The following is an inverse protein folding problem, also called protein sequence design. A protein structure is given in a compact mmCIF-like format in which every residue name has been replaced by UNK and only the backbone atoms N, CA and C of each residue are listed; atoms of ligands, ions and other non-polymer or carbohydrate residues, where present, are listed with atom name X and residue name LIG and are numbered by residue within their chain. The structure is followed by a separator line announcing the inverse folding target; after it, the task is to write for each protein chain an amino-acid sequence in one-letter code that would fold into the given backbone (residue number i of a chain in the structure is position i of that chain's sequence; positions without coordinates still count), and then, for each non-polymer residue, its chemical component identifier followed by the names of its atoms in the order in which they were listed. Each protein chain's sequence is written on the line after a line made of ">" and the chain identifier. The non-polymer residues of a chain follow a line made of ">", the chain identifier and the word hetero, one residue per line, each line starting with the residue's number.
data_IF_846534524381
#
_entry.id   IF_846534524381
#
_cell.length_a   1.000
_cell.length_b   1.000
_cell.length_c   1.000
_cell.angle_alpha   90.00
_cell.angle_beta   90.00
_cell.angle_gamma   90.00
#
_symmetry.space_group_name_H-M   'P 1'
#
loop_
_entity.id
_entity.type
_entity.pdbx_description
1 polymer ?
#
# COMPACT_ATOMS: atom_id res chain seq x y z
N UNK A 1 -10.31 20.97 10.92
CA UNK A 1 -8.52 20.66 11.31
C UNK A 1 -8.02 19.33 10.49
N UNK A 2 -7.06 19.71 9.59
CA UNK A 2 -6.44 18.99 9.11
C UNK A 2 -5.07 18.96 9.70
N UNK A 3 -4.72 18.28 10.56
CA UNK A 3 -3.27 18.05 11.11
C UNK A 3 -2.61 17.24 9.70
N UNK A 4 -1.94 17.84 9.26
CA UNK A 4 -0.81 17.58 8.16
C UNK A 4 0.25 17.23 8.38
N UNK A 5 -0.37 15.60 8.85
CA UNK A 5 0.69 14.53 8.82
C UNK A 5 0.63 13.85 7.76
N UNK A 6 2.57 13.30 7.63
CA UNK A 6 2.64 13.16 6.34
C UNK A 6 1.91 11.57 6.00
N UNK A 7 1.11 10.79 5.23
CA UNK A 7 0.46 9.11 4.95
C UNK A 7 1.57 8.34 5.32
N UNK A 8 0.67 7.49 6.05
CA UNK A 8 1.88 6.42 6.27
C UNK A 8 1.28 5.23 5.10
N UNK A 9 2.28 4.76 4.21
CA UNK A 9 2.27 4.28 3.12
C UNK A 9 3.55 2.91 3.67
N UNK A 10 2.37 1.79 3.11
CA UNK A 10 2.95 0.21 3.48
C UNK A 10 3.66 0.37 1.47
N UNK A 11 4.44 -0.35 1.60
CA UNK A 11 5.30 -0.70 0.16
C UNK A 11 5.65 -2.29 0.01
N UNK A 12 4.59 -2.79 -0.85
CA UNK A 12 4.90 -4.65 -0.33
C UNK A 12 5.82 -4.49 -1.97
N UNK A 13 6.71 -4.92 -1.74
CA UNK A 13 8.00 -5.02 -3.31
C UNK A 13 8.77 -6.11 -2.94
N UNK A 14 8.89 -7.37 -2.99
CA UNK A 14 10.39 -8.32 -2.91
C UNK A 14 11.59 -7.65 -3.43
N UNK A 15 11.39 -7.40 -4.94
CA UNK A 15 13.10 -6.56 -5.42
C UNK A 15 13.72 -5.84 -4.91
N UNK A 16 14.67 -5.98 -4.04
CA UNK A 16 15.26 -4.88 -3.21
C UNK A 16 15.60 -3.45 -4.05
N UNK A 17 16.15 -3.72 -5.28
CA UNK A 17 16.19 -2.55 -6.13
C UNK A 17 14.99 -1.69 -6.25
N UNK A 18 13.99 -2.20 -6.74
CA UNK A 18 12.67 -1.88 -7.14
C UNK A 18 12.19 -1.40 -5.99
N UNK A 19 12.15 -1.85 -4.66
CA UNK A 19 11.49 -1.42 -3.11
C UNK A 19 12.52 -0.18 -2.89
N UNK A 20 14.15 0.16 -3.20
CA UNK A 20 14.48 0.95 -2.94
C UNK A 20 14.28 1.80 -3.73
N UNK A 21 14.59 2.22 -5.30
CA UNK A 21 13.91 3.36 -5.60
C UNK A 21 12.67 3.85 -5.75
N UNK A 22 12.15 3.22 -5.38
CA UNK A 22 10.12 3.82 -4.91
C UNK A 22 10.35 3.87 -3.51
N UNK A 23 11.03 3.26 -2.30
CA UNK A 23 11.34 4.32 -1.41
C UNK A 23 11.78 5.28 -1.33
N UNK A 24 13.05 5.64 -2.43
CA UNK A 24 13.57 7.02 -2.31
C UNK A 24 12.98 8.22 -3.12
N UNK A 25 12.03 7.99 -4.09
CA UNK A 25 11.10 8.79 -4.60
C UNK A 25 10.30 9.14 -3.60
N UNK A 26 9.29 8.07 -2.88
CA UNK A 26 8.21 8.51 -1.99
C UNK A 26 9.01 9.19 -0.73
N UNK A 27 10.05 9.05 -0.48
CA UNK A 27 10.66 9.65 0.88
C UNK A 27 11.25 10.99 0.47
N UNK A 28 11.25 11.25 -0.95
CA UNK A 28 11.42 12.65 -1.32
C UNK A 28 10.41 13.42 -1.35
N UNK A 29 9.55 13.08 -1.72
CA UNK A 29 7.87 13.66 -1.29
C UNK A 29 6.92 14.05 -0.04
N UNK A 30 7.74 12.53 0.91
CA UNK A 30 6.46 12.16 1.86
C UNK A 30 7.12 11.89 3.19
N UNK A 31 8.48 12.35 2.87
CA UNK A 31 9.51 12.51 4.59
C UNK A 31 9.95 10.84 4.42
N UNK A 32 10.67 10.90 5.54
CA UNK A 32 11.64 9.71 5.38
C UNK A 32 10.70 8.76 6.56
N UNK A 33 9.74 8.87 7.41
CA UNK A 33 8.93 8.10 8.45
C UNK A 33 7.72 7.80 7.82
N UNK A 34 7.49 8.26 6.58
CA UNK A 34 5.91 7.96 5.96
C UNK A 34 6.12 6.67 5.05
N UNK A 35 7.16 5.75 4.77
CA UNK A 35 6.82 4.68 3.80
C UNK A 35 7.64 3.55 4.72
N UNK A 36 6.95 2.71 4.28
CA UNK A 36 6.88 0.96 5.53
C UNK A 36 7.17 0.09 4.13
N UNK A 37 8.40 -0.55 3.84
CA UNK A 37 8.42 -1.56 2.67
C UNK A 37 8.82 -2.48 3.61
N UNK A 38 8.15 -3.46 3.53
CA UNK A 38 8.04 -5.30 3.27
C UNK A 38 8.18 -5.94 2.08
N UNK A 39 8.27 -6.89 1.82
CA UNK A 39 8.80 -7.71 1.21
C UNK A 39 8.12 -8.96 0.61
N UNK A 40 6.83 -9.13 1.37
CA UNK A 40 5.89 -9.81 1.35
C UNK A 40 4.02 -9.56 2.01
N UNK A 41 3.20 -10.26 1.58
CA UNK A 41 1.96 -9.72 2.17
C UNK A 41 1.74 -10.67 3.67
N UNK A 42 2.27 -11.14 3.72
CA UNK A 42 2.67 -11.97 5.18
C UNK A 42 3.36 -11.27 6.45
N UNK A 43 3.96 -10.11 5.84
CA UNK A 43 4.52 -8.51 6.45
C UNK A 43 3.76 -7.95 6.72
N UNK A 44 3.02 -7.49 4.89
CA UNK A 44 2.07 -6.30 5.34
C UNK A 44 0.97 -6.79 6.48
N UNK A 45 0.68 -8.07 6.59
CA UNK A 45 -0.29 -8.09 7.64
C UNK A 45 0.28 -7.97 8.87
N UNK A 46 0.96 -8.68 9.43
CA UNK A 46 1.84 -8.62 10.80
C UNK A 46 2.24 -6.96 10.84
N UNK A 47 2.43 -6.13 10.27
CA UNK A 47 2.34 -4.85 9.97
C UNK A 47 1.11 -4.14 10.89
N UNK A 48 0.15 -4.76 10.54
CA UNK A 48 -1.31 -4.25 10.70
C UNK A 48 -1.62 -3.13 9.37
N UNK A 49 -2.51 -3.46 8.90
CA UNK A 49 -2.75 -2.53 7.60
C UNK A 49 -4.06 -1.23 8.09
N UNK A 50 -4.22 -1.64 9.37
CA UNK A 50 -5.72 -0.34 10.30
C UNK A 50 -4.13 1.20 10.35
N UNK A 51 -3.23 0.46 10.47
CA UNK A 51 -1.90 1.67 10.81
C UNK A 51 -1.58 2.37 9.64
N UNK A 52 -1.95 1.89 8.42
CA UNK A 52 -1.58 2.82 6.86
C UNK A 52 -2.54 3.46 6.38
N UNK A 53 -2.08 4.03 5.42
CA UNK A 53 -3.40 5.52 4.92
C UNK A 53 -2.87 4.75 3.33
N UNK A 54 -2.38 4.22 2.81
CA UNK A 54 -2.15 3.53 1.66
C UNK A 54 -1.56 2.27 1.46
N UNK A 55 -1.72 1.03 0.36
CA UNK A 55 -0.56 0.03 0.45
C UNK A 55 -0.58 0.07 -1.25
N UNK A 56 0.74 -0.02 -1.35
CA UNK A 56 1.22 -0.34 -2.79
C UNK A 56 1.94 -1.26 -2.80
N UNK A 57 1.81 -1.74 -4.02
CA UNK A 57 1.99 -3.49 -4.07
C UNK A 57 2.88 -3.61 -5.27
N UNK A 58 3.47 -4.02 -6.00
CA UNK A 58 3.95 -4.94 -7.19
C UNK A 58 3.32 -6.14 -7.52
N UNK A 59 3.05 -5.63 -9.11
CA UNK A 59 1.90 -6.92 -9.48
C UNK A 59 3.16 -8.14 -9.76
N UNK A 60 4.03 -8.30 -9.56
CA UNK A 60 5.18 -9.19 -9.79
C UNK A 60 5.72 -10.00 -8.96
N UNK A 61 4.79 -11.02 -7.84
CA UNK A 61 5.29 -11.11 -6.58
C UNK A 61 5.30 -12.57 -6.84
N UNK A 62 7.12 -13.24 -6.59
CA UNK A 62 7.36 -14.38 -6.37
C UNK A 62 6.34 -15.65 -6.10
N UNK A 63 5.74 -15.33 -5.10
CA UNK A 63 4.26 -16.80 -4.94
C UNK A 63 3.33 -16.18 -4.81
N UNK A 64 2.36 -15.05 -5.04
CA UNK A 64 1.34 -14.72 -4.96
C UNK A 64 1.35 -13.97 -6.55
N UNK A 65 0.19 -13.96 -7.32
CA UNK A 65 -0.03 -12.69 -7.85
C UNK A 65 -0.76 -11.48 -7.57
N UNK A 66 0.32 -10.23 -7.71
CA UNK A 66 -0.31 -8.73 -7.08
C UNK A 66 -1.89 -8.56 -6.51
N UNK A 67 -2.26 -9.61 -7.88
CA UNK A 67 -3.98 -9.64 -7.70
C UNK A 67 -4.74 -10.49 -6.54
N UNK A 68 -4.13 -11.62 -6.20
CA UNK A 68 -3.81 -12.27 -5.10
C UNK A 68 -4.00 -11.77 -3.60
N UNK A 69 -3.04 -10.96 -3.57
CA UNK A 69 -2.32 -9.89 -2.68
C UNK A 69 -3.44 -8.60 -2.48
N UNK A 70 -4.13 -7.93 -3.44
CA UNK A 70 -4.58 -7.09 -3.47
C UNK A 70 -5.99 -7.78 -2.95
N UNK A 71 -6.97 -9.09 -3.16
CA UNK A 71 -7.83 -9.43 -3.05
C UNK A 71 -7.99 -9.68 -1.31
N UNK A 72 -6.90 -10.11 -0.53
CA UNK A 72 -6.34 -10.56 0.56
C UNK A 72 -7.01 -9.06 1.09
N UNK A 73 -6.04 -8.06 0.78
CA UNK A 73 -6.18 -6.77 1.46
C UNK A 73 -7.34 -6.13 1.43
N UNK A 74 -8.37 -6.18 0.31
CA UNK A 74 -9.63 -5.70 -0.05
C UNK A 74 -10.32 -6.12 1.23
N UNK A 75 -10.66 -7.14 1.14
CA UNK A 75 -11.17 -8.19 2.19
C UNK A 75 -11.20 -7.72 3.55
N UNK A 76 -9.83 -7.35 4.02
CA UNK A 76 -9.20 -6.93 5.42
C UNK A 76 -9.35 -5.19 5.65
N UNK A 77 -9.56 -4.52 4.19
CA UNK A 77 -9.96 -3.19 4.01
C UNK A 77 -10.60 -2.93 3.23
N UNK A 78 -12.18 -2.97 2.96
CA UNK A 78 -12.71 -2.32 2.25
C UNK A 78 -12.78 -0.90 1.35
N UNK A 79 -12.37 -0.04 2.47
CA UNK A 79 -12.27 0.68 2.04
C UNK A 79 -10.78 1.46 1.13
N UNK A 80 -10.08 0.96 1.38
CA UNK A 80 -9.53 0.51 0.13
C UNK A 80 -9.47 0.27 -1.31
N UNK A 81 -11.37 -0.11 -1.56
CA UNK A 81 -11.33 -0.35 -3.29
C UNK A 81 -12.01 0.71 -3.67
N UNK A 82 -12.09 1.90 -3.16
CA UNK A 82 -12.06 3.75 -3.24
C UNK A 82 -14.28 3.30 -2.72
N UNK A 83 -14.49 4.30 -1.96
CA UNK A 83 -15.49 4.60 -1.13
C UNK A 83 -16.43 4.11 -2.27
N UNK A 84 -17.78 4.13 -2.18
CA UNK A 84 -18.75 3.44 -3.24
C UNK A 84 -18.75 4.87 -3.75
N UNK A 85 -18.61 4.21 -5.39
CA UNK A 85 -19.40 4.90 -6.70
C UNK A 85 -20.83 5.10 -6.48
N UNK A 86 -21.19 5.62 -5.68
CA UNK A 86 -22.01 6.43 -5.74
C UNK A 86 -22.74 7.64 -6.24
N UNK A 87 -21.90 7.48 -6.95
CA UNK A 87 -21.62 9.43 -7.87
C UNK A 87 -22.62 9.09 -8.99
N UNK A 88 -23.28 9.79 -9.75
CA UNK A 88 -24.11 9.50 -11.13
C UNK A 88 -23.83 8.89 -12.67
N UNK A 89 -22.27 8.54 -12.38
CA UNK A 89 -21.42 7.94 -13.46
C UNK A 89 -20.86 6.09 -13.54
N UNK A 90 -21.64 5.55 -12.74
CA UNK A 90 -21.58 4.46 -12.98
C UNK A 90 -21.78 3.79 -14.80
N UNK A 91 -20.93 3.49 -15.20
CA UNK A 91 -20.71 2.53 -16.76
C UNK A 91 -21.73 1.58 -16.32
#
# INVERSE_FOLDING_TARGET
>A
MTIQGHPSLLLIEPEPVCAKAICDALTRHYGHQSVHPVVSLTQALDYGLEQVDMVLTGLNLEHDSGMAVLDQLLDRRPDFAGGDCDGPFGF
#
